data_IF_267407165452
#
_entry.id   IF_267407165452
#
_cell.length_a   1.000
_cell.length_b   1.000
_cell.length_c   1.000
_cell.angle_alpha   90.00
_cell.angle_beta   90.00
_cell.angle_gamma   90.00
#
_symmetry.space_group_name_H-M   'P 1'
#
loop_
_entity.id
_entity.type
_entity.pdbx_description
1 polymer ?
#
# COMPACT_ATOMS: atom_id res chain seq x y z
N UNK A 1 39.93 2.55 29.29
CA UNK A 1 39.52 1.44 29.35
C UNK A 1 38.43 1.35 27.73
N UNK A 2 38.91 0.31 26.92
CA UNK A 2 38.16 0.44 25.66
C UNK A 2 37.36 -0.72 25.32
N UNK A 3 36.31 -0.64 24.57
CA UNK A 3 35.90 -1.85 24.14
C UNK A 3 35.67 -1.52 22.69
N UNK A 4 36.53 -1.91 21.93
CA UNK A 4 36.28 -1.93 20.18
C UNK A 4 35.27 -3.52 20.13
N UNK A 5 34.33 -2.92 19.32
CA UNK A 5 33.35 -3.94 18.98
C UNK A 5 33.65 -4.52 17.48
N UNK A 6 34.62 -5.41 17.11
CA UNK A 6 34.89 -5.76 15.48
C UNK A 6 33.49 -7.18 15.19
N UNK A 7 33.00 -6.68 13.75
CA UNK A 7 32.64 -7.53 13.16
C UNK A 7 33.14 -7.72 11.82
N UNK A 8 33.63 -8.78 11.91
CA UNK A 8 34.24 -9.89 11.05
C UNK A 8 33.14 -10.73 10.34
N UNK A 9 33.23 -10.65 8.75
CA UNK A 9 32.30 -11.46 7.65
C UNK A 9 33.34 -12.41 7.33
N UNK A 10 33.20 -13.67 7.70
CA UNK A 10 33.51 -14.39 6.29
C UNK A 10 33.41 -14.39 5.07
N UNK A 11 34.64 -14.13 3.81
CA UNK A 11 33.99 -14.50 2.69
C UNK A 11 34.50 -16.07 2.76
N UNK A 12 33.54 -16.70 1.98
CA UNK A 12 33.68 -18.08 1.68
C UNK A 12 33.49 -18.56 -0.15
N UNK A 13 34.20 -18.16 -0.95
CA UNK A 13 34.51 -18.81 -2.65
C UNK A 13 35.18 -20.17 -2.07
N UNK A 14 34.20 -21.46 -2.82
CA UNK A 14 35.17 -22.21 -3.38
C UNK A 14 34.04 -23.28 -3.52
N UNK A 15 33.86 -23.38 -5.01
CA UNK A 15 33.81 -24.74 -6.13
C UNK A 15 33.13 -25.39 -5.10
N UNK A 16 32.08 -26.15 -6.25
CA UNK A 16 31.98 -28.16 -5.66
C UNK A 16 30.79 -28.23 -6.58
N UNK A 17 30.51 -28.53 -8.03
CA UNK A 17 29.72 -29.03 -8.78
C UNK A 17 30.08 -30.71 -8.77
N UNK A 18 29.36 -31.84 -7.75
CA UNK A 18 29.10 -32.96 -8.05
C UNK A 18 27.91 -33.03 -7.39
N UNK A 19 26.85 -33.78 -8.54
CA UNK A 19 25.75 -34.74 -8.27
C UNK A 19 24.88 -34.59 -9.96
N UNK A 20 25.67 -35.29 -10.91
CA UNK A 20 25.57 -35.97 -11.70
C UNK A 20 24.93 -37.24 -11.43
N UNK A 21 23.15 -36.87 -11.12
CA UNK A 21 22.30 -38.45 -10.97
C UNK A 21 22.25 -38.97 -12.54
N UNK A 22 22.90 -39.70 -12.80
CA UNK A 22 22.62 -40.79 -14.20
C UNK A 22 20.98 -41.39 -14.14
N UNK A 23 20.30 -40.76 -14.80
CA UNK A 23 19.28 -41.48 -15.08
C UNK A 23 19.40 -42.42 -16.27
N UNK A 24 19.49 -43.52 -16.53
CA UNK A 24 19.12 -44.29 -18.02
C UNK A 24 18.04 -44.85 -18.20
N UNK A 25 17.70 -43.97 -19.07
CA UNK A 25 16.46 -44.74 -19.88
C UNK A 25 17.34 -45.45 -21.10
N UNK A 26 16.51 -46.97 -21.27
CA UNK A 26 16.97 -47.38 -22.68
C UNK A 26 16.67 -46.77 -23.94
N UNK A 27 17.85 -46.39 -25.00
CA UNK A 27 17.74 -46.31 -25.92
C UNK A 27 17.20 -44.62 -26.78
N UNK A 28 17.93 -43.87 -26.63
CA UNK A 28 18.25 -42.64 -27.27
C UNK A 28 19.71 -42.53 -27.44
N UNK A 29 20.12 -42.18 -27.90
CA UNK A 29 21.88 -41.89 -28.25
C UNK A 29 22.11 -40.53 -28.38
N UNK A 30 21.94 -39.45 -27.22
CA UNK A 30 21.73 -37.66 -27.07
C UNK A 30 23.12 -37.91 -26.46
N UNK A 31 24.13 -37.26 -27.55
CA UNK A 31 25.29 -36.63 -27.03
C UNK A 31 25.53 -35.29 -26.88
N UNK A 32 25.52 -34.91 -25.63
CA UNK A 32 25.91 -33.50 -25.64
C UNK A 32 26.93 -32.87 -26.04
N UNK A 33 26.95 -32.12 -27.48
CA UNK A 33 28.30 -30.88 -27.03
C UNK A 33 28.13 -30.17 -26.56
N UNK A 34 29.39 -30.11 -25.55
CA UNK A 34 29.57 -29.08 -24.33
C UNK A 34 30.74 -28.30 -25.39
N UNK A 35 30.85 -27.03 -26.04
CA UNK A 35 31.65 -26.29 -26.22
C UNK A 35 31.50 -24.95 -25.22
N UNK A 36 32.71 -25.36 -24.37
CA UNK A 36 33.38 -23.94 -23.69
C UNK A 36 34.16 -23.01 -24.32
N UNK A 37 33.01 -21.81 -24.56
CA UNK A 37 33.49 -20.63 -24.79
C UNK A 37 32.86 -19.46 -24.34
N UNK A 38 32.55 -19.11 -23.59
CA UNK A 38 32.62 -17.20 -22.94
C UNK A 38 32.94 -17.30 -21.57
N UNK A 39 33.97 -16.31 -21.44
CA UNK A 39 35.06 -16.18 -20.42
C UNK A 39 34.18 -15.24 -19.05
N UNK A 40 33.11 -15.44 -18.91
CA UNK A 40 31.94 -15.23 -17.94
C UNK A 40 31.19 -16.08 -17.21
N UNK A 41 31.72 -17.80 -17.43
CA UNK A 41 31.41 -18.57 -16.53
C UNK A 41 29.80 -18.93 -16.91
N UNK A 42 28.92 -18.48 -17.78
CA UNK A 42 27.70 -18.70 -17.98
C UNK A 42 27.92 -20.35 -19.04
N UNK A 43 26.76 -20.57 -18.92
CA UNK A 43 26.28 -22.32 -19.63
C UNK A 43 25.17 -21.42 -20.05
N UNK A 44 24.89 -21.49 -21.52
CA UNK A 44 23.61 -21.51 -22.13
C UNK A 44 24.21 -23.20 -23.26
N UNK A 45 22.09 -23.31 -22.67
CA UNK A 45 21.46 -24.59 -23.26
C UNK A 45 20.47 -23.97 -24.26
N UNK A 46 20.89 -24.91 -25.43
CA UNK A 46 19.96 -24.30 -26.37
C UNK A 46 19.31 -25.81 -26.75
N UNK A 47 17.90 -25.63 -26.14
CA UNK A 47 16.99 -27.11 -26.98
C UNK A 47 16.22 -26.10 -27.68
N UNK A 48 16.62 -27.02 -29.05
CA UNK A 48 15.45 -26.85 -30.31
C UNK A 48 14.74 -27.86 -30.15
N UNK A 49 14.04 -27.62 -30.64
CA UNK A 49 12.93 -28.82 -31.00
C UNK A 49 11.58 -29.65 -29.70
N UNK A 50 10.61 -28.84 -29.34
CA UNK A 50 9.92 -29.89 -28.40
C UNK A 50 8.39 -29.55 -28.93
N UNK A 51 8.02 -30.49 -29.65
CA UNK A 51 6.39 -30.28 -29.97
C UNK A 51 5.74 -30.77 -28.53
N UNK A 52 4.48 -30.58 -28.00
CA UNK A 52 3.95 -31.08 -27.17
C UNK A 52 3.47 -32.42 -27.08
N UNK A 53 3.88 -33.29 -26.66
CA UNK A 53 3.40 -34.29 -26.64
C UNK A 53 2.61 -34.76 -25.17
N UNK A 54 1.57 -34.71 -24.95
CA UNK A 54 1.16 -35.33 -23.72
C UNK A 54 0.74 -36.46 -23.72
N UNK A 55 1.66 -37.52 -23.03
CA UNK A 55 2.09 -38.66 -22.82
C UNK A 55 1.71 -39.20 -21.25
N UNK A 56 0.24 -39.87 -21.16
CA UNK A 56 -0.19 -40.74 -19.85
C UNK A 56 0.88 -41.45 -19.63
N UNK A 57 1.50 -42.19 -18.52
CA UNK A 57 2.52 -43.31 -18.40
C UNK A 57 1.39 -43.66 -17.01
N UNK A 58 0.79 -44.85 -17.33
CA UNK A 58 0.44 -45.58 -16.43
C UNK A 58 0.89 -46.60 -16.18
N UNK A 59 1.77 -46.75 -14.66
CA UNK A 59 2.40 -47.62 -14.13
C UNK A 59 1.44 -48.12 -13.82
N UNK A 60 1.40 -50.04 -13.99
CA UNK A 60 0.59 -50.78 -13.09
C UNK A 60 2.22 -51.70 -13.14
N UNK A 61 1.82 -52.02 -11.43
CA UNK A 61 2.39 -53.10 -10.77
C UNK A 61 1.36 -54.43 -10.42
N UNK A 62 1.68 -55.62 -10.60
CA UNK A 62 0.94 -56.94 -10.16
C UNK A 62 1.79 -57.25 -8.96
N UNK A 63 0.60 -57.58 -8.47
CA UNK A 63 0.37 -58.95 -6.77
C UNK A 63 0.11 -57.81 -5.81
N UNK A 64 -0.59 -58.76 -4.75
CA UNK A 64 -1.00 -60.08 -4.64
C UNK A 64 -2.48 -59.82 -3.70
N UNK A 65 -3.61 -60.50 -3.52
CA UNK A 65 -5.05 -60.83 -2.71
C UNK A 65 -4.85 -59.77 -1.90
N UNK A 66 -6.27 -58.57 -2.31
CA UNK A 66 -7.17 -58.34 -1.25
C UNK A 66 -7.94 -57.69 -2.32
N UNK A 67 -8.94 -57.72 -2.39
CA UNK A 67 -10.06 -56.80 -3.58
C UNK A 67 -10.19 -55.47 -3.24
N UNK A 68 -9.66 -54.75 -2.82
CA UNK A 68 -9.71 -52.99 -2.92
C UNK A 68 -8.69 -52.30 -3.68
N UNK A 69 -9.42 -51.19 -3.91
CA UNK A 69 -8.83 -50.24 -4.66
C UNK A 69 -8.99 -48.99 -3.71
N UNK A 70 -7.60 -48.87 -3.67
CA UNK A 70 -7.38 -47.11 -2.93
C UNK A 70 -6.33 -45.95 -3.65
N UNK A 71 -7.08 -44.76 -3.63
CA UNK A 71 -6.48 -43.61 -4.75
C UNK A 71 -4.96 -43.75 -3.88
N UNK A 72 -3.77 -43.63 -3.84
CA UNK A 72 -3.03 -42.84 -4.10
C UNK A 72 -2.21 -41.81 -4.67
N UNK A 73 -2.87 -40.57 -4.20
CA UNK A 73 -2.54 -38.77 -4.65
C UNK A 73 -0.93 -39.44 -4.78
N UNK A 74 -0.07 -39.61 -5.38
CA UNK A 74 1.52 -38.92 -5.35
C UNK A 74 1.71 -37.61 -5.83
N UNK A 75 2.09 -36.74 -4.62
CA UNK A 75 2.27 -35.74 -4.82
C UNK A 75 3.18 -35.40 -6.22
N UNK A 76 2.62 -33.81 -7.00
CA UNK A 76 3.76 -33.86 -7.67
C UNK A 76 4.50 -32.77 -7.21
N UNK A 77 5.88 -32.83 -7.12
CA UNK A 77 6.47 -31.49 -6.62
C UNK A 77 6.27 -30.13 -7.79
N UNK A 78 5.65 -29.25 -7.84
CA UNK A 78 5.60 -27.58 -8.30
C UNK A 78 6.91 -27.51 -8.64
N UNK A 79 7.10 -27.53 -10.00
CA UNK A 79 8.51 -27.12 -10.86
C UNK A 79 7.95 -25.76 -11.51
N UNK A 80 7.98 -24.92 -10.97
CA UNK A 80 7.54 -23.46 -11.68
C UNK A 80 8.29 -23.41 -13.40
N UNK A 81 7.19 -23.08 -14.63
CA UNK A 81 8.24 -22.79 -15.85
C UNK A 81 8.34 -21.51 -15.88
N UNK A 82 9.55 -20.71 -15.25
CA UNK A 82 9.89 -19.79 -16.23
C UNK A 82 10.27 -19.50 -17.67
N UNK A 83 9.29 -19.21 -18.54
CA UNK A 83 9.36 -18.35 -19.69
C UNK A 83 9.94 -17.14 -20.02
N UNK A 84 11.33 -17.08 -20.03
CA UNK A 84 11.96 -16.07 -20.33
C UNK A 84 11.52 -15.68 -22.10
N UNK A 85 11.36 -15.02 -22.30
CA UNK A 85 11.05 -13.77 -23.50
C UNK A 85 11.96 -12.78 -23.54
N UNK A 86 13.22 -12.88 -24.95
CA UNK A 86 14.23 -12.01 -24.75
C UNK A 86 13.59 -10.81 -25.95
N UNK A 87 12.57 -10.72 -26.49
CA UNK A 87 11.71 -9.59 -26.77
C UNK A 87 11.20 -8.67 -26.12
N UNK A 88 11.57 -7.52 -26.02
CA UNK A 88 10.60 -6.35 -24.91
C UNK A 88 8.99 -6.53 -25.73
N UNK A 89 8.45 -6.36 -24.30
CA UNK A 89 6.83 -6.54 -25.19
C UNK A 89 6.23 -4.92 -25.47
N UNK A 90 5.64 -4.86 -26.90
CA UNK A 90 4.97 -3.59 -27.30
C UNK A 90 4.50 -2.94 -26.36
N UNK A 91 4.53 -2.11 -26.30
CA UNK A 91 3.90 -1.08 -24.89
C UNK A 91 2.60 -0.88 -24.91
N UNK A 92 1.84 -1.58 -25.70
CA UNK A 92 0.29 -1.64 -25.12
C UNK A 92 -0.50 -2.79 -25.11
N UNK A 93 0.21 -3.97 -24.02
CA UNK A 93 -0.68 -5.02 -24.42
C UNK A 93 -0.38 -5.52 -22.46
N UNK A 94 -0.76 -4.77 -21.83
CA UNK A 94 -1.46 -5.40 -20.57
C UNK A 94 -2.27 -6.18 -20.50
N UNK A 95 -1.86 -7.55 -21.20
CA UNK A 95 -3.03 -8.85 -21.38
C UNK A 95 -2.73 -8.79 -19.66
N UNK A 96 -4.52 -8.89 -18.94
CA UNK A 96 -4.64 -9.51 -17.92
C UNK A 96 -4.31 -10.85 -18.02
N UNK A 97 -3.27 -11.41 -17.06
CA UNK A 97 -2.87 -12.76 -17.38
C UNK A 97 -4.30 -13.34 -15.78
N UNK A 98 -5.13 -13.60 -16.15
CA UNK A 98 -6.02 -14.73 -15.37
C UNK A 98 -4.93 -15.59 -14.69
N UNK A 99 -4.89 -16.02 -13.29
CA UNK A 99 -4.33 -17.07 -13.11
C UNK A 99 -5.00 -18.01 -12.70
N UNK A 100 -4.95 -19.37 -13.81
CA UNK A 100 -6.23 -19.75 -13.60
C UNK A 100 -6.27 -21.18 -13.19
N UNK A 101 -5.17 -21.29 -12.04
CA UNK A 101 -5.58 -22.13 -11.04
C UNK A 101 -4.05 -21.52 -9.95
N UNK A 102 -4.16 -21.46 -8.86
CA UNK A 102 -3.52 -21.78 -7.88
C UNK A 102 -3.61 -23.10 -7.28
N UNK A 103 -2.37 -23.53 -6.66
CA UNK A 103 -2.38 -24.62 -5.38
C UNK A 103 -3.76 -24.43 -5.00
N UNK A 104 -4.49 -25.44 -3.99
CA UNK A 104 -5.48 -25.32 -3.25
C UNK A 104 -5.09 -25.22 -1.93
N UNK A 105 -5.51 -23.64 -1.75
CA UNK A 105 -4.53 -22.58 -0.71
C UNK A 105 -5.01 -23.72 0.71
N UNK A 106 -3.95 -23.77 1.49
CA UNK A 106 -4.45 -24.49 2.59
C UNK A 106 -5.88 -24.22 3.23
N UNK A 107 -6.73 -24.78 3.77
CA UNK A 107 -7.93 -24.62 4.47
C UNK A 107 -7.69 -23.29 5.86
N UNK A 108 -8.81 -22.42 6.03
CA UNK A 108 -8.60 -21.48 6.76
C UNK A 108 -8.08 -22.01 7.92
N UNK A 109 -8.48 -23.00 8.55
CA UNK A 109 -8.15 -23.42 9.84
C UNK A 109 -6.77 -23.60 10.33
N UNK A 110 -5.73 -24.44 8.88
CA UNK A 110 -5.07 -24.37 9.10
C UNK A 110 -3.84 -23.24 8.78
N UNK A 111 -4.24 -22.01 8.20
CA UNK A 111 -4.32 -20.74 7.95
C UNK A 111 -3.91 -20.27 9.57
N UNK A 112 -4.90 -20.42 10.32
CA UNK A 112 -5.29 -20.15 11.50
C UNK A 112 -3.95 -20.45 12.59
N UNK A 113 -4.10 -21.60 12.41
CA UNK A 113 -2.83 -22.46 12.97
C UNK A 113 -1.27 -21.76 13.07
N UNK A 114 -1.58 -21.43 11.53
CA UNK A 114 -0.20 -20.98 11.34
C UNK A 114 0.36 -19.66 11.59
N UNK A 115 -0.77 -18.91 11.26
CA UNK A 115 -0.68 -17.12 11.99
C UNK A 115 -1.64 -16.67 13.56
N UNK A 116 -1.40 -17.06 14.71
CA UNK A 116 -1.72 -17.27 15.88
C UNK A 116 -2.44 -15.56 16.10
N UNK A 117 -1.26 -14.43 15.83
CA UNK A 117 -1.85 -13.66 16.01
C UNK A 117 -2.40 -12.71 15.44
N UNK A 118 -3.09 -12.87 14.12
CA UNK A 118 -4.27 -12.88 12.97
C UNK A 118 -5.36 -13.70 13.81
N UNK A 119 -5.47 -14.72 13.71
CA UNK A 119 -6.52 -15.65 14.98
C UNK A 119 -6.93 -14.79 15.90
N UNK A 120 -5.74 -14.19 16.75
CA UNK A 120 -6.42 -13.66 17.97
C UNK A 120 -6.85 -12.36 18.07
N UNK A 121 -6.81 -11.57 16.91
CA UNK A 121 -7.33 -10.52 16.55
C UNK A 121 -8.51 -10.58 15.73
N UNK A 122 -9.01 -12.10 14.98
CA UNK A 122 -10.21 -11.93 14.01
C UNK A 122 -11.42 -13.32 14.72
N UNK A 123 -10.96 -14.38 14.18
CA UNK A 123 -12.53 -15.57 14.39
C UNK A 123 -11.41 -15.91 16.37
N UNK A 124 -10.91 -15.48 17.26
CA UNK A 124 -10.75 -15.61 18.81
C UNK A 124 -11.56 -14.41 19.48
N UNK A 125 -10.93 -13.58 18.94
CA UNK A 125 -12.19 -12.06 19.49
C UNK A 125 -13.32 -11.97 19.12
N UNK A 126 -13.89 -11.89 17.53
CA UNK A 126 -15.39 -11.69 17.74
C UNK A 126 -15.92 -12.46 18.27
N UNK A 127 -17.38 -11.77 18.51
CA UNK A 127 -18.60 -12.47 19.11
C UNK A 127 -19.30 -13.30 18.09
N UNK A 128 -20.48 -14.45 18.45
CA UNK A 128 -20.71 -14.98 17.56
C UNK A 128 -21.45 -14.50 16.14
N UNK A 129 -22.27 -13.09 16.48
CA UNK A 129 -22.51 -12.76 14.91
C UNK A 129 -21.54 -11.83 14.04
N UNK A 130 -20.19 -11.43 14.51
CA UNK A 130 -19.13 -10.59 13.98
C UNK A 130 -18.40 -11.94 13.06
N UNK A 131 -18.46 -13.00 14.05
CA UNK A 131 -17.78 -14.35 13.44
C UNK A 131 -18.85 -14.63 12.26
N UNK A 132 -19.84 -15.23 12.20
CA UNK A 132 -20.89 -15.30 11.22
C UNK A 132 -20.52 -14.33 9.74
N UNK A 133 -20.56 -13.47 10.20
CA UNK A 133 -20.29 -12.34 9.03
C UNK A 133 -18.59 -12.84 8.32
N UNK A 134 -17.70 -12.89 9.27
CA UNK A 134 -16.48 -12.63 8.79
C UNK A 134 -16.38 -13.98 8.14
N UNK A 135 -16.86 -15.39 8.42
CA UNK A 135 -16.84 -16.65 7.64
C UNK A 135 -17.58 -16.81 6.75
N UNK A 136 -19.07 -15.97 6.62
CA UNK A 136 -19.67 -15.47 5.65
C UNK A 136 -18.69 -15.27 4.05
N UNK A 137 -17.92 -13.92 4.34
CA UNK A 137 -17.49 -13.20 3.82
C UNK A 137 -16.35 -14.10 3.03
N UNK A 138 -15.27 -14.82 3.75
CA UNK A 138 -14.85 -15.28 3.32
C UNK A 138 -15.07 -16.36 2.65
N UNK A 139 -15.89 -17.52 2.49
CA UNK A 139 -16.83 -17.96 1.23
C UNK A 139 -17.20 -17.41 0.21
N UNK A 140 -17.32 -16.19 0.00
CA UNK A 140 -17.85 -15.11 -0.68
C UNK A 140 -16.58 -14.85 -1.72
N UNK A 141 -15.24 -14.61 -0.89
CA UNK A 141 -14.05 -13.84 -1.04
C UNK A 141 -13.88 -15.07 -2.05
N UNK A 142 -13.81 -16.66 -1.68
CA UNK A 142 -13.07 -17.98 -2.45
C UNK A 142 -14.13 -17.88 -3.47
N UNK A 143 -15.61 -17.69 -3.67
CA UNK A 143 -16.07 -18.18 -4.53
C UNK A 143 -16.23 -16.63 -6.02
N UNK A 144 -16.04 -15.68 -5.70
CA UNK A 144 -16.23 -14.44 -6.35
C UNK A 144 -15.21 -13.58 -6.59
N UNK A 145 -13.99 -13.78 -5.67
CA UNK A 145 -13.44 -13.16 -5.50
C UNK A 145 -13.13 -11.23 -4.52
N UNK A 146 -14.13 -11.01 -4.46
CA UNK A 146 -14.74 -9.77 -3.68
C UNK A 146 -15.72 -9.64 -2.97
N UNK A 147 -15.78 -8.72 -1.80
CA UNK A 147 -16.66 -8.52 -0.48
C UNK A 147 -17.43 -7.26 -1.09
N UNK A 148 -18.50 -7.33 -1.32
CA UNK A 148 -19.57 -6.08 -1.04
C UNK A 148 -20.21 -5.96 0.64
N UNK A 149 -19.90 -5.06 1.23
CA UNK A 149 -20.63 -4.40 2.35
C UNK A 149 -21.82 -3.33 1.75
N UNK A 150 -22.92 -3.07 2.21
CA UNK A 150 -23.95 -2.02 1.83
C UNK A 150 -23.19 -1.01 2.99
N UNK A 151 -23.47 0.13 1.96
CA UNK A 151 -23.33 1.78 2.23
C UNK A 151 -24.38 1.84 3.87
N UNK A 152 -23.55 2.42 4.60
CA UNK A 152 -24.20 2.64 5.78
C UNK A 152 -25.48 3.42 6.09
N UNK A 153 -26.12 3.03 6.37
CA UNK A 153 -27.98 3.37 6.25
C UNK A 153 -28.09 5.26 6.92
N UNK A 154 -27.47 5.34 7.78
CA UNK A 154 -27.24 6.85 8.38
C UNK A 154 -26.43 7.75 6.98
N UNK A 155 -25.52 6.89 5.78
CA UNK A 155 -24.97 7.99 4.95
C UNK A 155 -26.28 8.27 3.79
N UNK A 156 -27.35 7.82 4.00
CA UNK A 156 -28.62 8.31 3.11
C UNK A 156 -28.99 9.64 3.35
N UNK A 157 -29.08 9.90 4.86
CA UNK A 157 -29.60 11.11 5.30
C UNK A 157 -28.39 11.88 5.54
N UNK A 158 -27.34 11.95 4.45
CA UNK A 158 -26.25 12.83 4.15
C UNK A 158 -26.70 13.64 3.02
N UNK A 159 -26.78 14.87 2.67
CA UNK A 159 -27.45 16.35 2.01
C UNK A 159 -26.03 16.62 1.44
N UNK A 160 -25.50 16.71 0.45
CA UNK A 160 -25.25 17.86 -0.17
C UNK A 160 -25.13 18.79 0.26
N UNK A 161 -24.12 19.90 0.23
CA UNK A 161 -22.67 19.94 0.25
C UNK A 161 -22.15 20.50 1.73
N UNK A 162 -22.97 20.08 2.56
CA UNK A 162 -22.97 20.00 4.23
C UNK A 162 -24.24 18.85 4.90
N UNK A 163 -23.70 17.80 5.14
CA UNK A 163 -24.50 16.91 6.24
C UNK A 163 -24.19 16.08 6.84
N UNK A 164 -22.91 15.43 7.12
CA UNK A 164 -22.31 14.21 7.38
C UNK A 164 -21.32 14.44 7.62
N UNK A 165 -20.54 15.70 9.27
CA UNK A 165 -18.98 15.17 9.14
C UNK A 165 -18.70 13.60 9.88
N UNK A 166 -20.16 13.40 10.88
CA UNK A 166 -19.77 11.92 11.24
C UNK A 166 -21.37 11.03 11.19
N UNK A 167 -20.50 9.91 10.56
CA UNK A 167 -21.74 8.83 10.08
C UNK A 167 -21.39 8.00 10.41
N UNK A 168 -22.74 7.56 12.02
CA UNK A 168 -22.65 6.65 12.85
C UNK A 168 -23.12 5.30 12.33
N UNK A 169 -22.48 4.40 12.73
CA UNK A 169 -23.07 2.78 12.70
C UNK A 169 -23.91 2.15 13.70
N UNK A 170 -25.02 1.83 13.62
CA UNK A 170 -25.54 0.43 14.27
C UNK A 170 -24.97 -0.76 14.13
N UNK A 171 -24.86 -1.47 15.46
CA UNK A 171 -24.19 -2.47 15.77
C UNK A 171 -23.82 -3.83 14.73
N UNK A 172 -25.08 -3.61 13.49
CA UNK A 172 -24.71 -4.54 12.91
C UNK A 172 -23.90 -4.09 11.66
N UNK A 173 -23.40 -2.93 11.48
CA UNK A 173 -23.10 -2.56 10.37
C UNK A 173 -21.90 -2.35 10.59
N UNK A 174 -21.25 -2.14 11.67
CA UNK A 174 -19.84 -2.33 12.39
C UNK A 174 -19.54 -3.58 12.61
N UNK A 175 -20.04 -4.46 12.90
CA UNK A 175 -19.50 -6.08 12.59
C UNK A 175 -19.44 -6.27 11.06
N UNK A 176 -20.46 -6.23 10.22
CA UNK A 176 -20.50 -6.17 8.91
C UNK A 176 -19.13 -5.59 8.25
N UNK A 177 -18.59 -4.58 8.54
CA UNK A 177 -17.77 -3.38 8.28
C UNK A 177 -16.15 -4.35 8.48
N UNK A 178 -15.90 -4.49 10.02
CA UNK A 178 -14.83 -5.12 10.67
C UNK A 178 -14.82 -6.49 10.29
N UNK A 179 -15.99 -7.44 10.08
CA UNK A 179 -15.62 -8.86 9.72
C UNK A 179 -15.09 -8.76 7.90
N UNK A 180 -15.52 -7.78 7.28
CA UNK A 180 -15.16 -7.81 5.88
C UNK A 180 -14.01 -7.24 5.40
N UNK A 181 -13.71 -6.79 6.37
CA UNK A 181 -11.92 -5.90 6.40
C UNK A 181 -10.65 -7.17 6.84
N UNK A 182 -11.10 -7.91 8.41
CA UNK A 182 -10.58 -9.11 8.47
C UNK A 182 -10.41 -9.96 7.05
N UNK A 183 -11.56 -10.27 7.16
CA UNK A 183 -11.89 -11.60 6.16
C UNK A 183 -11.23 -10.74 4.27
N UNK A 184 -11.02 -9.63 4.16
CA UNK A 184 -10.46 -9.29 2.75
C UNK A 184 -8.59 -9.55 3.33
N UNK A 185 -8.40 -9.12 4.50
CA UNK A 185 -7.30 -8.89 4.70
C UNK A 185 -6.34 -10.89 4.89
N UNK A 186 -7.07 -11.23 5.26
CA UNK A 186 -6.92 -13.01 5.74
C UNK A 186 -6.63 -13.42 4.22
N UNK A 187 -7.55 -13.67 3.22
CA UNK A 187 -8.07 -13.57 2.13
C UNK A 187 -7.06 -13.58 1.13
N UNK A 188 -6.31 -12.41 1.17
CA UNK A 188 -5.34 -11.83 0.33
C UNK A 188 -4.12 -12.11 1.13
N UNK A 189 -3.98 -12.58 2.05
CA UNK A 189 -2.55 -12.84 2.55
C UNK A 189 -2.41 -14.23 2.49
N UNK A 190 -4.04 -15.23 2.85
CA UNK A 190 -3.26 -16.53 2.26
C UNK A 190 -3.64 -17.27 0.64
N UNK A 191 -3.86 -16.29 -0.21
CA UNK A 191 -3.78 -16.27 -1.63
C UNK A 191 -2.66 -15.70 -2.33
N UNK A 192 -1.67 -14.94 -0.90
CA UNK A 192 -0.16 -14.52 -1.82
C UNK A 192 -0.89 -13.41 -2.88
N UNK A 193 -2.02 -12.75 -2.62
CA UNK A 193 -2.56 -11.45 -3.50
C UNK A 193 -1.84 -9.93 -3.29
N UNK A 194 -0.83 -10.38 -2.18
CA UNK A 194 -0.30 -9.00 -1.74
C UNK A 194 1.64 -9.68 -1.61
N UNK A 195 2.52 -8.98 -2.23
CA UNK A 195 3.98 -9.45 -1.40
C UNK A 195 4.70 -9.56 -0.24
N UNK A 196 3.54 -8.99 0.92
CA UNK A 196 3.79 -9.18 2.04
C UNK A 196 3.28 -10.29 2.62
N UNK A 197 3.26 -10.41 3.86
CA UNK A 197 2.98 -11.61 5.00
C UNK A 197 2.09 -10.92 6.15
N UNK A 198 0.80 -11.20 6.05
CA UNK A 198 0.24 -10.47 7.98
C UNK A 198 1.21 -11.38 9.04
N UNK A 199 1.71 -12.41 8.90
CA UNK A 199 2.93 -13.21 10.06
C UNK A 199 3.91 -12.53 10.14
N UNK A 200 4.10 -11.22 9.39
CA UNK A 200 5.91 -10.66 9.50
C UNK A 200 5.66 -9.32 9.76
N UNK A 201 3.96 -8.66 10.55
CA UNK A 201 3.99 -7.28 10.84
C UNK A 201 3.38 -7.58 12.05
N UNK A 202 4.63 -7.02 13.19
CA UNK A 202 4.09 -6.91 14.55
C UNK A 202 2.84 -7.10 15.04
N UNK A 203 2.85 -6.66 16.38
CA UNK A 203 1.31 -7.38 16.75
C UNK A 203 0.34 -5.62 16.79
N UNK A 204 1.20 -4.72 16.61
CA UNK A 204 0.68 -3.11 16.70
C UNK A 204 0.46 -3.33 15.49
N UNK A 205 1.24 -3.60 14.09
CA UNK A 205 0.86 -3.15 13.26
C UNK A 205 -0.76 -4.24 12.53
N UNK A 206 -0.73 -4.97 13.22
CA UNK A 206 -1.94 -6.05 12.81
C UNK A 206 -2.82 -5.58 13.90
N UNK A 207 -2.82 -4.60 14.76
CA UNK A 207 -4.02 -4.17 15.02
C UNK A 207 -4.44 -3.12 14.35
N UNK A 208 -3.38 -2.25 13.53
CA UNK A 208 -3.58 -1.28 12.75
C UNK A 208 -4.24 -1.28 11.78
N UNK A 209 -4.58 -2.81 11.19
CA UNK A 209 -4.95 -3.23 10.55
C UNK A 209 -6.67 -4.44 10.44
N UNK A 210 -6.35 -5.20 12.10
CA UNK A 210 -7.53 -6.00 12.05
C UNK A 210 -8.34 -5.54 13.09
N UNK A 211 -8.18 -4.33 13.52
CA UNK A 211 -8.50 -3.79 15.45
C UNK A 211 -9.25 -2.73 15.03
N UNK A 212 -10.80 -2.91 15.88
CA UNK A 212 -11.94 -2.09 15.61
C UNK A 212 -10.88 -0.60 15.78
N UNK A 213 -10.58 -0.77 16.88
CA UNK A 213 -9.75 1.16 17.36
C UNK A 213 -9.12 1.45 16.18
N UNK A 214 -8.02 1.00 15.49
CA UNK A 214 -7.75 1.88 14.49
C UNK A 214 -8.57 1.82 13.30
N UNK A 215 -9.99 1.14 13.30
CA UNK A 215 -10.76 1.13 11.68
C UNK A 215 -12.00 2.32 11.91
N UNK A 216 -12.35 2.35 13.21
CA UNK A 216 -13.50 3.13 13.18
C UNK A 216 -12.72 4.55 14.36
N UNK A 217 -13.64 5.52 14.20
CA UNK A 217 -14.13 6.50 15.27
C UNK A 217 -14.79 6.15 16.61
N UNK A 218 -14.77 7.14 17.61
CA UNK A 218 -15.40 6.67 18.37
C UNK A 218 -15.28 5.43 19.69
N UNK A 219 -15.88 5.66 20.38
CA UNK A 219 -16.28 4.20 21.66
C UNK A 219 -17.92 3.73 21.40
N UNK A 220 -17.67 1.99 21.62
CA UNK A 220 -18.59 1.46 21.51
C UNK A 220 -20.19 2.04 22.71
N UNK A 221 -21.07 2.38 21.95
CA UNK A 221 -21.79 1.67 21.12
C UNK A 221 -21.35 2.81 20.09
N UNK A 222 -21.23 3.77 20.26
CA UNK A 222 -21.19 5.24 19.32
C UNK A 222 -20.15 5.10 18.09
N UNK A 223 -19.38 3.91 17.68
CA UNK A 223 -18.78 3.80 16.40
C UNK A 223 -19.13 4.63 15.46
N UNK A 224 -18.34 5.73 14.73
CA UNK A 224 -18.63 6.08 13.36
C UNK A 224 -17.61 6.35 12.29
N UNK A 225 -17.54 7.14 11.43
CA UNK A 225 -16.76 7.17 10.32
C UNK A 225 -16.90 8.99 10.27
N UNK A 226 -15.74 9.59 10.35
CA UNK A 226 -15.20 11.02 10.06
C UNK A 226 -15.14 11.08 8.42
N UNK A 227 -15.87 11.58 8.10
CA UNK A 227 -16.09 12.40 6.50
C UNK A 227 -16.21 11.16 5.71
N UNK A 228 -15.29 10.44 5.60
CA UNK A 228 -15.49 9.09 4.44
C UNK A 228 -15.47 7.86 5.11
N UNK A 229 -16.42 7.21 4.69
CA UNK A 229 -17.02 5.52 4.91
C UNK A 229 -16.43 5.01 3.89
N UNK A 230 -14.58 3.76 4.45
CA UNK A 230 -14.60 2.77 4.73
C UNK A 230 -14.96 1.66 4.70
N UNK A 231 -16.15 1.68 4.60
CA UNK A 231 -16.73 0.09 4.46
C UNK A 231 -16.97 -0.65 3.59
N UNK A 232 -16.38 -0.90 2.23
CA UNK A 232 -16.15 -1.85 1.26
C UNK A 232 -14.73 -2.94 1.00
N UNK A 233 -14.13 -2.89 1.73
CA UNK A 233 -12.44 -3.59 1.31
C UNK A 233 -12.01 -3.47 -0.06
N UNK A 234 -12.91 -4.54 -1.25
CA UNK A 234 -12.58 -5.21 -2.07
C UNK A 234 -12.68 -3.64 -3.47
N UNK A 235 -13.24 -2.99 -2.96
CA UNK A 235 -13.92 -1.75 -3.95
C UNK A 235 -12.58 -0.71 -4.02
N UNK A 236 -11.82 -0.50 -2.89
CA UNK A 236 -10.44 -0.05 -2.94
C UNK A 236 -9.54 -0.62 -3.09
N UNK A 237 -9.76 -1.99 -3.20
CA UNK A 237 -8.77 -3.21 -3.58
C UNK A 237 -8.38 -3.03 -4.99
N UNK A 238 -9.69 -2.90 -6.15
CA UNK A 238 -9.86 -3.41 -7.15
C UNK A 238 -9.76 -2.22 -8.03
N UNK A 239 -10.13 -0.93 -7.19
CA UNK A 239 -9.37 0.81 -7.65
C UNK A 239 -7.85 0.58 -7.68
N UNK A 240 -7.00 0.14 -6.93
CA UNK A 240 -5.81 -0.22 -6.09
C UNK A 240 -4.61 -1.15 -7.60
N UNK A 241 -5.35 -2.11 -7.80
CA UNK A 241 -4.94 -3.38 -8.58
C UNK A 241 -5.41 -3.07 -10.05
N UNK A 242 -6.24 -1.91 -10.83
CA UNK A 242 -6.40 -1.19 -11.65
C UNK A 242 -6.19 -0.49 -12.11
N UNK A 243 -5.29 0.55 -11.27
CA UNK A 243 -4.25 1.63 -11.59
C UNK A 243 -2.56 1.00 -11.51
N UNK A 244 -2.47 -0.28 -11.33
CA UNK A 244 -1.07 -0.75 -10.93
C UNK A 244 -0.41 -0.23 -9.98
N UNK A 245 -1.42 0.17 -8.62
CA UNK A 245 -0.38 1.24 -7.50
C UNK A 245 0.09 -0.57 -6.41
N UNK A 246 -0.35 -1.48 -6.63
CA UNK A 246 0.58 -2.44 -6.03
C UNK A 246 2.08 -2.57 -6.08
N UNK A 247 3.02 -2.72 -5.56
CA UNK A 247 4.61 -2.95 -6.11
C UNK A 247 5.10 -3.90 -5.13
N UNK A 248 6.34 -3.91 -5.33
CA UNK A 248 6.53 -5.20 -4.64
C UNK A 248 7.44 -4.89 -3.31
N UNK A 249 7.20 -4.12 -2.75
CA UNK A 249 7.13 -2.89 -1.42
C UNK A 249 6.34 -2.15 -0.73
N UNK A 250 5.75 -2.76 0.89
CA UNK A 250 4.99 -1.63 1.10
C UNK A 250 5.57 -0.31 0.73
N UNK A 251 6.19 0.42 0.52
CA UNK A 251 6.47 1.55 0.31
C UNK A 251 6.58 1.68 -0.77
N UNK A 252 7.00 1.18 -1.76
CA UNK A 252 6.46 1.74 -3.08
C UNK A 252 5.48 1.63 -3.28
N UNK A 253 4.01 0.44 -3.05
CA UNK A 253 2.99 0.88 -3.13
C UNK A 253 2.39 1.86 -2.19
N UNK A 254 2.86 2.68 -1.17
CA UNK A 254 1.58 3.88 -0.25
C UNK A 254 2.46 5.00 -1.12
N UNK A 255 4.32 4.86 -1.87
CA UNK A 255 4.73 5.87 -2.86
C UNK A 255 3.59 6.06 -4.29
N UNK A 256 3.24 4.84 -4.77
CA UNK A 256 2.34 4.68 -5.89
C UNK A 256 1.03 5.49 -5.57
N UNK A 257 0.10 5.06 -4.60
CA UNK A 257 -1.00 5.85 -4.24
C UNK A 257 -1.06 7.08 -3.85
N UNK A 258 0.44 7.62 -3.18
CA UNK A 258 0.35 9.29 -3.11
C UNK A 258 0.57 9.59 -3.95
N UNK A 259 1.32 9.30 -5.46
CA UNK A 259 1.37 9.84 -6.41
C UNK A 259 0.63 9.92 -7.22
N UNK A 260 -0.90 8.73 -7.20
CA UNK A 260 -1.77 8.80 -7.88
C UNK A 260 -2.91 10.32 -7.09
N UNK A 261 -3.12 9.82 -6.00
CA UNK A 261 -3.63 10.86 -5.50
C UNK A 261 -3.05 12.09 -5.52
N UNK A 262 -1.83 12.29 -5.69
CA UNK A 262 -1.36 14.17 -5.94
C UNK A 262 -1.75 14.63 -7.65
N UNK A 263 -1.43 13.88 -8.70
CA UNK A 263 -1.45 13.94 -9.72
C UNK A 263 -3.06 14.32 -9.86
N UNK A 264 -3.99 14.20 -9.32
CA UNK A 264 -5.79 14.24 -9.35
C UNK A 264 -6.35 14.93 -8.94
N UNK A 265 -6.64 14.74 -7.42
CA UNK A 265 -7.15 15.27 -6.49
C UNK A 265 -7.33 16.88 -6.22
N UNK A 266 -7.97 17.21 -5.22
CA UNK A 266 -8.41 18.85 -5.07
C UNK A 266 -8.98 18.79 -3.94
N UNK A 267 -8.65 20.02 -3.26
CA UNK A 267 -9.50 20.26 -1.87
C UNK A 267 -10.73 20.65 -2.26
N UNK A 268 -11.84 20.30 -1.72
CA UNK A 268 -12.95 20.96 -2.05
C UNK A 268 -13.12 21.92 -0.69
N UNK A 269 -13.45 22.91 -0.83
CA UNK A 269 -14.17 24.44 0.10
C UNK A 269 -15.26 23.74 1.07
N UNK A 270 -14.83 23.63 1.77
CA UNK A 270 -16.34 23.20 3.23
C UNK A 270 -17.47 24.16 2.76
N UNK A 271 -18.53 23.18 2.07
CA UNK A 271 -19.75 23.78 1.53
C UNK A 271 -20.09 24.67 -0.39
N UNK A 272 -18.90 24.10 -0.11
CA UNK A 272 -18.79 24.23 -2.14
C UNK A 272 -19.57 23.11 -2.95
N UNK A 273 -20.88 23.82 -3.61
CA UNK A 273 -21.77 22.57 -3.84
C UNK A 273 -21.22 22.03 -5.36
N UNK A 274 -21.26 20.75 -5.05
CA UNK A 274 -21.06 19.96 -6.53
C UNK A 274 -19.07 19.22 -5.67
N UNK A 275 -18.92 19.49 -4.80
CA UNK A 275 -17.20 18.98 -4.48
C UNK A 275 -17.27 18.28 -3.11
N UNK A 276 -18.05 18.12 -2.82
CA UNK A 276 -18.28 17.87 -0.99
C UNK A 276 -19.28 16.30 -1.15
N UNK A 277 -19.24 15.50 -1.96
CA UNK A 277 -20.18 14.47 -2.55
C UNK A 277 -19.98 13.36 -2.01
N UNK A 278 -18.36 13.19 -2.38
CA UNK A 278 -17.75 11.60 -2.04
C UNK A 278 -17.51 11.33 -0.63
N UNK A 279 -18.91 10.49 0.04
CA UNK A 279 -19.14 10.12 1.43
C UNK A 279 -17.95 8.62 1.41
N UNK A 280 -18.13 7.81 0.60
CA UNK A 280 -17.62 6.23 0.15
C UNK A 280 -15.85 6.44 -0.17
N UNK A 281 -14.65 5.78 0.02
CA UNK A 281 -13.94 5.55 -0.23
C UNK A 281 -13.99 5.83 -2.05
N UNK A 282 -14.73 4.81 -1.87
CA UNK A 282 -14.81 4.38 -3.97
C UNK A 282 -15.58 5.38 -4.24
N UNK A 283 -16.33 6.30 -3.99
CA UNK A 283 -16.92 7.84 -4.79
C UNK A 283 -16.13 8.82 -4.43
N UNK A 284 -15.07 8.75 -3.51
CA UNK A 284 -13.89 9.45 -3.50
C UNK A 284 -12.80 9.51 -4.61
N UNK A 285 -12.58 8.16 -5.14
CA UNK A 285 -12.02 7.37 -5.80
C UNK A 285 -12.19 7.79 -7.26
N UNK A 286 -13.35 7.40 -7.44
CA UNK A 286 -14.30 7.70 -9.21
C UNK A 286 -15.31 8.49 -9.11
N UNK A 287 -15.48 9.30 -8.51
CA UNK A 287 -16.18 10.60 -8.67
C UNK A 287 -15.08 11.50 -8.84
N UNK A 288 -15.67 12.29 -10.14
CA UNK A 288 -15.10 13.52 -10.86
C UNK A 288 -15.93 14.42 -10.57
N UNK A 289 -15.69 15.72 -10.46
CA UNK A 289 -16.19 17.24 -9.99
C UNK A 289 -15.28 17.96 -11.20
N UNK A 290 -15.58 18.81 -11.24
CA UNK A 290 -15.49 20.53 -12.22
C UNK A 290 -13.81 20.00 -12.63
N UNK A 291 -13.33 20.26 -13.90
CA UNK A 291 -12.10 19.66 -14.43
C UNK A 291 -11.65 18.04 -14.79
N UNK A 292 -12.68 17.34 -14.48
CA UNK A 292 -12.12 16.41 -14.66
C UNK A 292 -11.03 15.35 -13.75
N UNK A 293 -11.47 16.21 -12.30
CA UNK A 293 -10.41 15.54 -11.35
C UNK A 293 -11.50 15.50 -9.95
N UNK A 294 -10.59 14.21 -9.71
CA UNK A 294 -11.17 13.56 -8.25
C UNK A 294 -11.32 14.74 -7.20
N UNK A 295 -12.32 14.58 -6.22
CA UNK A 295 -12.42 15.65 -5.36
C UNK A 295 -12.46 14.92 -3.76
N UNK A 296 -11.73 15.46 -2.74
CA UNK A 296 -11.56 15.24 -1.34
C UNK A 296 -12.78 15.58 -1.00
N UNK A 297 -13.52 14.98 0.25
CA UNK A 297 -14.25 15.81 1.01
C UNK A 297 -13.58 17.00 1.85
N UNK A 298 -14.33 17.89 2.53
CA UNK A 298 -13.70 19.26 3.01
C UNK A 298 -13.12 18.18 4.05
N UNK A 299 -11.70 19.22 3.96
CA UNK A 299 -10.50 18.88 5.35
C UNK A 299 -9.96 17.95 4.97
N UNK A 300 -8.80 17.61 5.90
CA UNK A 300 -7.41 17.02 5.53
C UNK A 300 -8.15 15.66 6.33
N UNK A 301 -9.28 15.45 7.14
CA UNK A 301 -9.70 14.21 7.88
C UNK A 301 -10.36 13.22 6.48
N UNK A 302 -10.80 13.71 5.22
CA UNK A 302 -11.45 12.87 4.52
C UNK A 302 -9.94 12.21 3.73
N UNK A 303 -8.49 13.04 3.21
CA UNK A 303 -8.17 12.44 2.26
C UNK A 303 -6.76 11.74 3.32
N UNK A 304 -6.98 11.77 4.51
CA UNK A 304 -6.40 10.65 5.22
C UNK A 304 -6.80 9.18 5.19
N UNK A 305 -8.30 9.78 5.84
CA UNK A 305 -9.41 8.41 5.48
C UNK A 305 -9.06 7.65 4.36
N UNK A 306 -8.99 8.25 2.89
CA UNK A 306 -9.05 7.70 1.50
C UNK A 306 -7.63 7.07 1.37
N UNK A 307 -6.60 7.40 1.80
CA UNK A 307 -5.34 7.57 1.49
C UNK A 307 -5.65 6.09 2.74
N UNK A 308 -5.41 5.60 3.93
CA UNK A 308 -5.93 4.51 4.82
C UNK A 308 -6.38 3.58 4.45
N UNK A 309 -7.65 4.19 3.59
CA UNK A 309 -8.77 2.87 3.09
C UNK A 309 -8.28 2.21 2.18
N UNK A 310 -7.23 2.55 0.71
CA UNK A 310 -7.07 2.22 -0.22
C UNK A 310 -5.86 0.97 0.06
N UNK A 311 -4.69 1.87 1.04
CA UNK A 311 -3.66 1.36 1.74
C UNK A 311 -3.76 -0.14 2.51
N UNK A 312 -4.82 -0.02 3.56
CA UNK A 312 -5.74 -1.39 4.38
C UNK A 312 -6.44 -2.33 3.33
N UNK A 313 -7.10 -1.64 2.04
CA UNK A 313 -7.35 -2.95 1.20
C UNK A 313 -6.23 -3.51 0.73
N UNK A 314 -4.93 -3.23 0.66
CA UNK A 314 -3.46 -3.83 0.29
C UNK A 314 -3.47 -4.72 1.07
N UNK A 315 -3.19 -4.66 2.78
CA UNK A 315 -2.87 -5.27 4.11
C UNK A 315 -1.73 -4.06 4.32
N UNK A 316 -1.66 -3.13 4.66
CA UNK A 316 -0.35 -1.89 4.13
C UNK A 316 -1.44 -1.21 6.07
N UNK A 317 -0.53 -1.70 6.93
CA UNK A 317 -1.16 -1.15 8.41
C UNK A 317 -0.82 0.41 8.51
N UNK A 318 -1.86 0.70 9.12
CA UNK A 318 -1.72 2.48 9.36
C UNK A 318 -3.09 2.71 10.12
N UNK A 319 -2.64 3.84 10.50
CA UNK A 319 -4.17 4.33 11.61
C UNK A 319 -3.63 6.45 11.10
N UNK A 320 -4.91 6.45 11.32
CA UNK A 320 -4.99 7.91 11.75
C UNK A 320 -4.76 8.91 12.81
N UNK A 321 -4.17 9.87 13.08
CA UNK A 321 -4.07 10.61 14.47
C UNK A 321 -4.06 11.84 14.28
N UNK A 322 -5.04 12.45 15.75
CA UNK A 322 -5.25 13.64 15.78
C UNK A 322 -5.03 14.42 16.95
N UNK A 323 -4.26 14.06 17.66
CA UNK A 323 -4.32 14.53 19.19
C UNK A 323 -3.14 15.17 19.52
N UNK A 324 -2.50 15.68 17.70
CA UNK A 324 -1.43 16.67 18.27
C UNK A 324 0.16 16.10 17.64
N UNK A 325 0.13 15.00 17.50
CA UNK A 325 1.48 13.94 18.25
C UNK A 325 2.34 14.51 16.59
N UNK A 326 1.74 14.77 15.46
CA UNK A 326 2.44 14.24 14.26
C UNK A 326 2.56 15.30 13.63
N UNK A 327 1.36 16.50 13.98
CA UNK A 327 1.03 17.70 13.27
C UNK A 327 -0.28 18.64 14.13
N UNK A 328 -0.44 19.87 13.78
CA UNK A 328 -1.57 20.47 14.78
C UNK A 328 -2.52 19.47 15.34
N UNK A 329 -2.98 19.67 16.92
CA UNK A 329 -4.45 19.15 17.13
C UNK A 329 -5.56 19.78 16.55
N UNK A 330 -6.34 18.39 16.32
CA UNK A 330 -7.78 18.52 15.45
C UNK A 330 -7.67 18.03 14.01
N UNK A 331 -5.98 18.56 13.26
CA UNK A 331 -5.86 17.97 11.98
C UNK A 331 -5.83 16.67 12.01
N UNK A 332 -5.51 15.72 10.93
CA UNK A 332 -5.75 14.40 10.41
C UNK A 332 -4.21 14.07 9.98
N UNK A 333 -3.59 13.03 10.50
CA UNK A 333 -2.50 12.66 10.00
C UNK A 333 -2.29 11.25 9.65
N UNK A 334 -2.20 10.72 8.66
CA UNK A 334 -2.03 9.04 8.59
C UNK A 334 -0.61 8.50 8.79
N UNK A 335 -0.57 7.44 9.69
CA UNK A 335 0.87 6.90 9.66
C UNK A 335 1.07 5.81 9.44
N UNK A 336 1.94 5.29 8.81
CA UNK A 336 2.50 3.95 8.69
C UNK A 336 3.73 3.80 9.08
N UNK A 337 3.62 2.41 10.58
CA UNK A 337 4.48 1.97 11.02
C UNK A 337 5.53 1.22 10.89
N UNK A 338 5.01 0.06 10.21
CA UNK A 338 5.25 -0.76 9.13
C UNK A 338 6.71 -0.18 7.71
N UNK A 339 6.73 0.80 7.37
CA UNK A 339 7.12 1.62 6.63
C UNK A 339 8.17 2.38 7.28
N UNK A 340 7.84 3.10 8.62
CA UNK A 340 8.75 4.52 9.14
C UNK A 340 8.09 5.79 8.20
N UNK A 341 7.11 6.17 7.98
CA UNK A 341 6.40 7.05 7.44
C UNK A 341 5.12 7.76 8.03
N UNK A 342 4.85 8.95 7.86
CA UNK A 342 3.95 10.05 8.54
C UNK A 342 3.57 10.35 6.75
N UNK A 343 2.42 10.54 6.80
CA UNK A 343 1.48 11.86 5.95
C UNK A 343 0.90 12.69 7.13
N UNK A 344 1.95 13.87 7.23
CA UNK A 344 1.88 14.77 8.65
C UNK A 344 0.64 15.45 8.40
N UNK A 345 -0.36 15.65 7.25
CA UNK A 345 -1.62 16.47 7.27
C UNK A 345 -2.56 15.81 5.72
N UNK A 346 -3.07 15.29 5.66
CA UNK A 346 -4.26 15.09 5.19
C UNK A 346 -4.44 16.03 3.35
N UNK A 347 -4.56 17.05 3.85
CA UNK A 347 -4.15 18.01 2.83
C UNK A 347 -3.13 18.47 1.66
N UNK A 348 -2.06 18.14 2.50
CA UNK A 348 -0.67 17.71 1.62
C UNK A 348 -0.76 17.53 0.52
N UNK A 349 -1.71 16.41 -0.13
CA UNK A 349 -1.87 15.76 -1.25
C UNK A 349 -1.93 16.55 -2.19
N UNK A 350 -2.60 17.85 -2.34
CA UNK A 350 -3.10 18.54 -2.65
C UNK A 350 -2.62 20.62 -2.49
N UNK A 351 -1.47 20.31 -1.93
CA UNK A 351 -0.98 21.29 -1.14
C UNK A 351 -0.03 21.82 -2.50
N UNK A 352 -0.61 23.38 -2.91
CA UNK A 352 0.09 23.94 -4.15
C UNK A 352 1.02 23.88 -3.95
N UNK A 353 1.84 24.28 -2.83
CA UNK A 353 3.26 24.47 -2.50
C UNK A 353 4.02 23.24 -2.59
N UNK A 354 3.40 22.05 -2.29
CA UNK A 354 3.88 20.41 -2.55
C UNK A 354 3.85 19.75 -3.96
N UNK A 355 3.12 20.14 -4.87
CA UNK A 355 2.46 19.73 -5.79
C UNK A 355 3.64 19.54 -6.77
N UNK A 356 5.23 19.73 -6.93
CA UNK A 356 5.91 19.63 -7.31
C UNK A 356 7.09 18.67 -7.05
N UNK A 357 6.68 18.12 -5.40
CA UNK A 357 7.43 17.60 -4.72
C UNK A 357 6.94 15.58 -5.11
N UNK A 358 8.41 15.05 -5.22
CA UNK A 358 8.44 13.98 -5.65
C UNK A 358 7.55 12.73 -4.39
N UNK A 359 6.74 12.22 -4.69
CA UNK A 359 6.33 11.06 -4.12
C UNK A 359 6.95 10.43 -2.82
N UNK A 360 8.72 10.10 -3.15
CA UNK A 360 9.45 9.76 -2.13
C UNK A 360 9.89 10.49 -1.25
N UNK A 361 9.66 11.55 -1.70
CA UNK A 361 10.31 12.74 -0.27
C UNK A 361 8.65 13.30 0.42
N UNK A 362 7.83 13.05 -0.31
CA UNK A 362 6.37 13.73 0.11
C UNK A 362 6.10 13.30 1.52
N UNK A 363 6.43 11.96 1.51
CA UNK A 363 5.95 11.25 2.85
C UNK A 363 7.14 12.01 4.14
N UNK A 364 7.13 12.33 5.54
CA UNK A 364 7.84 12.32 6.19
C UNK A 364 8.46 11.02 7.04
N UNK A 365 9.82 11.13 6.84
CA UNK A 365 10.10 9.37 7.66
C UNK A 365 10.57 9.89 9.23
N UNK A 366 10.14 8.70 9.70
CA UNK A 366 10.38 9.13 11.32
C UNK A 366 11.62 9.26 12.33
N UNK A 367 13.02 9.43 11.19
CA UNK A 367 14.03 9.43 11.18
C UNK A 367 14.00 11.00 11.11
N UNK A 368 13.28 11.45 10.59
CA UNK A 368 13.20 12.80 10.84
C UNK A 368 12.72 14.09 11.79
N UNK A 369 11.63 13.09 12.92
CA UNK A 369 11.75 13.57 13.96
C UNK A 369 12.40 13.14 15.33
N UNK A 370 13.36 12.38 14.65
CA UNK A 370 14.21 11.68 15.75
C UNK A 370 15.25 11.90 16.03
N UNK A 371 15.91 13.31 15.37
CA UNK A 371 16.92 14.16 15.13
C UNK A 371 17.29 14.64 16.61
N UNK A 372 18.20 14.51 17.80
CA UNK A 372 18.65 14.89 18.95
C UNK A 372 18.13 16.32 19.18
N UNK A 373 18.28 16.94 18.47
CA UNK A 373 18.66 18.68 18.40
C UNK A 373 17.47 19.16 17.60
N UNK A 374 16.80 18.55 17.12
CA UNK A 374 15.49 19.16 15.93
C UNK A 374 16.59 19.96 14.67
N UNK A 375 15.98 20.10 13.94
CA UNK A 375 16.46 21.39 12.85
C UNK A 375 15.93 22.69 13.35
N UNK A 376 16.42 23.92 13.68
CA UNK A 376 15.96 24.95 13.95
C UNK A 376 15.13 25.44 13.02
N UNK A 377 14.24 26.44 13.03
CA UNK A 377 13.18 27.00 14.17
C UNK A 377 12.49 25.66 14.93
N UNK A 378 12.33 25.00 14.40
CA UNK A 378 11.23 24.05 14.90
C UNK A 378 12.04 22.92 16.42
N UNK A 379 13.34 22.53 16.82
CA UNK A 379 13.86 21.66 17.36
C UNK A 379 13.20 20.62 17.66
N UNK A 380 12.64 19.95 18.82
CA UNK A 380 12.29 18.66 18.95
C UNK A 380 10.95 18.53 18.73
N UNK A 381 9.72 19.70 18.39
CA UNK A 381 8.46 19.90 18.25
C UNK A 381 8.30 19.36 17.10
N UNK A 382 6.98 17.95 16.77
CA UNK A 382 7.08 16.95 16.12
C UNK A 382 5.48 17.68 14.95
N UNK A 383 5.09 18.74 15.39
CA UNK A 383 4.17 19.34 14.68
C UNK A 383 4.94 20.89 13.85
N UNK A 384 5.49 21.57 14.60
CA UNK A 384 6.40 21.99 13.32
C UNK A 384 7.45 21.72 12.31
N UNK A 385 8.27 20.14 13.10
CA UNK A 385 8.86 19.73 12.18
C UNK A 385 8.37 18.89 10.98
N UNK A 386 6.94 18.91 11.13
CA UNK A 386 6.15 18.37 9.74
C UNK A 386 5.98 19.52 9.31
N UNK A 387 5.50 20.58 9.28
CA UNK A 387 5.80 22.16 8.82
C UNK A 387 6.97 22.21 8.13
N UNK A 388 8.01 22.00 8.68
CA UNK A 388 9.20 22.25 8.09
C UNK A 388 9.79 21.54 7.32
N UNK A 389 9.42 19.90 7.34
CA UNK A 389 9.90 19.33 6.21
C UNK A 389 9.14 19.40 5.15
N UNK A 390 7.71 19.87 5.05
CA UNK A 390 6.76 20.80 4.13
C UNK A 390 7.69 21.32 3.57
N UNK A 391 8.19 22.64 4.49
CA UNK A 391 8.43 23.90 3.53
C UNK A 391 9.86 23.41 2.86
N UNK A 392 10.74 22.40 3.75
CA UNK A 392 12.11 21.82 2.98
C UNK A 392 12.11 21.49 1.42
N UNK A 393 10.60 20.75 1.90
CA UNK A 393 10.36 20.32 0.23
C UNK A 393 9.62 21.20 -1.17
N UNK A 394 9.44 21.83 -0.36
CA UNK A 394 8.52 23.29 -0.94
C UNK A 394 9.39 24.13 -1.68
N UNK A 395 10.42 24.58 -1.42
CA UNK A 395 11.89 24.91 -2.03
C UNK A 395 12.71 24.61 -2.73
N UNK A 396 13.10 23.21 -2.05
CA UNK A 396 13.91 21.98 -3.11
C UNK A 396 13.24 21.38 -4.44
N UNK A 397 11.53 21.51 -4.38
CA UNK A 397 10.84 21.55 -5.35
C UNK A 397 9.93 21.97 -5.56
N UNK A 398 10.49 23.38 -6.48
CA UNK A 398 9.28 24.64 -6.18
C UNK A 398 7.97 23.89 -7.28
N UNK A 399 7.21 24.09 -6.98
CA UNK A 399 5.97 23.68 -7.66
C UNK A 399 5.88 25.03 -8.91
N UNK A 400 5.12 25.25 -9.88
CA UNK A 400 4.55 26.27 -10.46
C UNK A 400 3.63 27.74 -10.13
N UNK A 401 3.19 27.41 -8.35
CA UNK A 401 2.65 28.00 -7.92
C UNK A 401 3.52 28.80 -6.74
N UNK A 402 4.81 28.09 -6.41
CA UNK A 402 5.94 28.89 -5.94
C UNK A 402 6.93 29.40 -6.53
N UNK A 403 6.97 29.04 -7.91
CA UNK A 403 7.76 29.83 -9.24
C UNK A 403 6.70 30.70 -9.95
N UNK A 404 5.85 30.80 -9.65
CA UNK A 404 4.89 31.75 -10.35
C UNK A 404 4.86 33.18 -9.39
N UNK A 405 4.44 33.03 -7.69
CA UNK A 405 5.13 33.92 -6.94
C UNK A 405 6.55 34.69 -6.83
N UNK A 406 7.58 33.45 -7.30
CA UNK A 406 8.53 34.19 -6.88
C UNK A 406 9.21 35.00 -8.09
N UNK A 407 8.90 34.99 -9.32
CA UNK A 407 8.92 35.54 -10.65
C UNK A 407 8.34 36.55 -11.02
N UNK A 408 6.77 36.62 -10.30
CA UNK A 408 6.05 37.92 -10.19
C UNK A 408 5.52 37.95 -9.24
N UNK A 409 6.14 38.27 -7.66
CA UNK A 409 5.18 38.72 -6.84
C UNK A 409 4.59 40.07 -6.35
N UNK A 410 5.01 40.59 -7.05
CA UNK A 410 4.13 42.02 -7.50
C UNK A 410 2.56 41.66 -7.87
N UNK A 411 2.70 41.06 -8.41
CA UNK A 411 1.22 40.40 -9.19
C UNK A 411 0.04 39.51 -8.29
N UNK A 412 1.02 38.85 -6.47
CA UNK A 412 0.17 38.49 -5.93
C UNK A 412 0.70 39.21 -4.17
N UNK A 413 0.58 40.36 -4.37
CA UNK A 413 0.92 41.28 -3.20
C UNK A 413 1.72 40.74 -2.30
N UNK A 414 3.22 40.68 -3.17
CA UNK A 414 4.18 40.46 -2.39
C UNK A 414 5.52 41.55 -2.86
N UNK A 415 6.33 42.22 -2.02
CA UNK A 415 7.68 43.25 -2.09
C UNK A 415 8.49 42.21 -3.36
N UNK A 416 8.91 40.93 -3.00
CA UNK A 416 9.78 39.93 -3.82
C UNK A 416 9.83 38.88 -3.42
N UNK A 417 10.30 37.62 -4.58
CA UNK A 417 10.41 36.40 -3.74
C UNK A 417 10.66 35.91 -2.32
N UNK A 418 11.59 36.77 -1.34
CA UNK A 418 12.18 36.93 -0.35
C UNK A 418 10.93 36.76 1.28
N UNK A 419 9.96 37.82 0.43
CA UNK A 419 8.74 38.05 1.62
C UNK A 419 7.84 37.51 1.05
N UNK A 420 7.10 36.75 -0.29
CA UNK A 420 6.41 35.24 -0.08
C UNK A 420 6.98 34.15 0.82
N UNK A 421 8.20 34.24 0.41
CA UNK A 421 8.60 32.72 1.29
C UNK A 421 8.80 32.84 2.52
N UNK A 422 9.61 34.36 3.11
CA UNK A 422 9.28 34.34 4.53
C UNK A 422 7.66 34.57 5.19
N UNK A 423 6.70 35.13 4.12
CA UNK A 423 5.08 35.20 4.86
C UNK A 423 4.72 33.96 4.87
N UNK A 424 4.91 32.86 4.09
CA UNK A 424 4.59 31.70 4.37
C UNK A 424 5.16 30.05 4.61
N UNK A 425 6.55 30.28 4.42
CA UNK A 425 7.41 28.96 4.95
C UNK A 425 8.32 29.83 6.86
N UNK A 426 8.35 31.33 6.84
CA UNK A 426 9.22 31.55 7.51
C UNK A 426 9.38 30.89 8.92
N UNK A 427 7.98 30.81 9.36
CA UNK A 427 7.78 30.25 10.93
C UNK A 427 8.82 29.03 11.10
N UNK A 428 9.04 28.12 10.06
CA UNK A 428 9.68 27.21 9.48
C UNK A 428 10.97 26.78 9.13
N UNK A 429 11.24 28.25 8.44
CA UNK A 429 12.81 27.80 7.89
C UNK A 429 13.47 29.07 8.25
N UNK A 430 14.76 29.33 8.60
CA UNK A 430 15.92 29.42 9.15
C UNK A 430 16.33 30.93 8.01
N UNK A 431 16.37 32.21 8.46
CA UNK A 431 17.00 33.56 7.61
C UNK A 431 17.44 32.97 6.36
N UNK A 432 18.68 32.11 7.02
CA UNK A 432 19.57 31.74 5.58
C UNK A 432 19.15 31.15 4.88
N UNK A 433 18.12 29.76 4.89
CA UNK A 433 17.47 29.02 4.13
C UNK A 433 16.28 30.00 3.31
N UNK A 434 15.69 30.95 3.60
CA UNK A 434 14.91 31.63 2.53
C UNK A 434 15.35 32.72 2.15
N UNK A 435 16.31 33.40 2.43
CA UNK A 435 16.93 34.21 1.70
C UNK A 435 17.84 33.47 0.44
N UNK A 436 18.83 32.01 0.75
CA UNK A 436 19.13 31.15 -0.43
C UNK A 436 18.28 30.28 -0.97
N UNK A 437 16.51 30.18 -0.47
CA UNK A 437 15.91 29.88 -1.77
C UNK A 437 15.20 30.66 -2.55
N UNK A 438 15.01 32.24 -2.24
CA UNK A 438 14.69 33.43 -2.82
C UNK A 438 15.68 33.55 -4.08
N UNK A 439 16.98 33.10 -3.67
CA UNK A 439 18.08 34.04 -4.91
C UNK A 439 18.12 32.57 -6.11
N UNK A 440 17.71 31.55 -5.39
CA UNK A 440 17.55 29.97 -6.16
C UNK A 440 16.70 30.45 -6.48
N UNK A 441 15.54 30.93 -6.98
CA UNK A 441 14.26 30.65 -7.50
C UNK A 441 13.98 31.70 -8.27
N UNK A 442 14.35 32.80 -7.75
CA UNK A 442 14.70 33.98 -8.90
C UNK A 442 15.44 33.73 -9.68
N UNK A 443 16.46 33.21 -9.78
CA UNK A 443 17.49 32.85 -10.88
C UNK A 443 16.59 31.71 -12.07
N UNK A 444 15.51 31.22 -11.83
CA UNK A 444 14.78 30.23 -12.40
C UNK A 444 13.76 31.36 -13.00
N UNK A 445 13.64 32.95 -13.31
CA UNK A 445 12.41 33.62 -13.58
C UNK A 445 13.01 33.49 -14.97
N UNK A 446 12.28 33.82 -16.20
CA UNK A 446 12.66 33.94 -17.54
C UNK A 446 13.10 35.75 -17.97
#
# INVERSE_FOLDING_TARGET
>A
MGRQASCSVPLAIVLGCAAVATWQLPGEDIRPMCSADRADGSVQLEISNLTPTVTHHILRRPFLDSGSWEFVDSFVAAGSIHVWSTDPPPAAAQGFYRVESFPPADPYEVYFLRNPAVAGLTIDRFDAGTRGFFEGFLDELELTGSVTVDEPVNLQNCEPPQSCTFIYLSGQEFNRILAAKAAHAVWLDRNELVPWRLRDYSDDDLRRLLHEDHLFSGLAPNRFFNRVVDHSPSEAYDYAMNLGLLKSTPLATVQAAMEDFRSDFRHSNTGDPGRDTAYTVLEALTTYADYDRRVSRGGCHAMTRIALGVLRSLNIPGEEMRDGTWFDNGHSTAVWPCIGRVLPHGDNVYNALLLATPAEEFLTPFSFYDAPSGPPPCGTSRPCLSRRHAALNAIAHPSPYTTARCCRPADYGYADCEAFLRGNLGPFLTAEELTTAARELEALCP
#
